data_IF_258730899333
#
_entry.id   IF_258730899333
#
_cell.length_a   1.000
_cell.length_b   1.000
_cell.length_c   1.000
_cell.angle_alpha   90.00
_cell.angle_beta   90.00
_cell.angle_gamma   90.00
#
_symmetry.space_group_name_H-M   'P 1'
#
loop_
_entity.id
_entity.type
_entity.pdbx_description
1 polymer ?
#
# COMPACT_ATOMS: atom_id res chain seq x y z
N UNK A 1 -6.73 8.30 15.55
CA UNK A 1 -7.39 8.59 14.21
C UNK A 1 -6.03 9.33 13.05
N UNK A 2 -6.22 8.54 12.42
CA UNK A 2 -5.08 8.98 11.04
C UNK A 2 -4.99 10.56 10.96
N UNK A 3 -5.60 11.37 10.94
CA UNK A 3 -6.03 12.96 10.81
C UNK A 3 -5.89 13.41 11.83
N UNK A 4 -5.76 13.07 13.27
CA UNK A 4 -6.27 13.70 14.58
C UNK A 4 -7.80 14.23 14.68
N UNK A 5 -7.90 14.73 15.69
CA UNK A 5 -9.27 15.55 15.89
C UNK A 5 -8.69 17.16 17.05
N UNK A 6 -9.67 18.05 17.06
CA UNK A 6 -9.67 18.72 17.36
C UNK A 6 -8.90 20.47 17.28
N UNK A 7 -8.52 21.10 17.85
CA UNK A 7 -7.79 21.90 17.53
C UNK A 7 -5.97 22.13 16.67
N UNK A 8 -5.89 20.51 16.49
CA UNK A 8 -4.69 20.05 16.13
C UNK A 8 -4.73 19.06 14.83
N UNK A 9 -6.26 18.93 14.46
CA UNK A 9 -6.38 18.17 13.20
C UNK A 9 -6.03 18.26 12.19
N UNK A 10 -5.69 17.55 11.23
CA UNK A 10 -5.16 18.32 9.70
C UNK A 10 -5.78 18.99 8.73
N UNK A 11 -5.83 19.91 8.76
CA UNK A 11 -6.95 20.73 8.18
C UNK A 11 -6.83 20.69 6.30
N UNK A 12 -5.67 19.73 6.13
CA UNK A 12 -5.92 19.21 4.88
C UNK A 12 -6.63 17.66 4.81
N UNK A 13 -7.20 17.24 5.89
CA UNK A 13 -7.25 16.30 5.68
C UNK A 13 -8.50 15.46 3.99
N UNK A 14 -9.43 16.77 4.06
CA UNK A 14 -10.34 15.90 2.70
C UNK A 14 -9.71 16.35 1.12
N UNK A 15 -8.56 17.52 1.78
CA UNK A 15 -7.62 17.37 0.34
C UNK A 15 -6.73 15.87 0.03
N UNK A 16 -6.06 15.77 1.06
CA UNK A 16 -5.60 14.29 1.26
C UNK A 16 -6.25 13.56 1.48
N UNK A 17 -7.78 12.98 1.32
CA UNK A 17 -8.45 12.06 0.72
C UNK A 17 -9.31 11.88 -0.56
N UNK A 18 -9.06 12.95 -0.92
CA UNK A 18 -9.32 13.16 -2.75
C UNK A 18 -8.14 12.71 -3.59
N UNK A 19 -7.14 13.14 -3.05
CA UNK A 19 -5.50 12.99 -3.92
C UNK A 19 -5.65 11.17 -3.63
N UNK A 20 -5.55 10.57 -2.30
CA UNK A 20 -5.88 8.87 -2.05
C UNK A 20 -7.50 8.23 -3.21
N UNK A 21 -8.10 9.22 -3.41
CA UNK A 21 -9.13 8.19 -4.17
C UNK A 21 -8.67 8.55 -5.36
N UNK A 22 -8.57 9.82 -6.25
CA UNK A 22 -7.44 9.70 -7.64
C UNK A 22 -6.57 9.13 -7.71
N UNK A 23 -5.70 8.73 -6.82
CA UNK A 23 -4.60 7.92 -7.17
C UNK A 23 -4.63 6.45 -7.56
N UNK A 24 -5.64 6.08 -6.55
CA UNK A 24 -6.12 4.82 -6.10
C UNK A 24 -6.89 4.48 -7.62
N UNK A 25 -7.88 5.19 -8.07
CA UNK A 25 -9.16 5.42 -9.15
C UNK A 25 -8.15 5.12 -10.52
N UNK A 26 -6.98 5.92 -10.84
CA UNK A 26 -6.50 6.31 -11.57
C UNK A 26 -5.60 4.72 -11.60
N UNK A 27 -4.48 4.39 -10.76
CA UNK A 27 -3.73 2.96 -10.41
C UNK A 27 -4.66 2.47 -11.06
N UNK A 28 -5.94 2.10 -10.15
CA UNK A 28 -6.78 0.81 -10.51
C UNK A 28 -7.21 0.81 -11.76
N UNK A 29 -7.49 1.89 -12.71
CA UNK A 29 -8.20 2.00 -14.08
C UNK A 29 -6.79 1.46 -14.79
N UNK A 30 -5.52 1.73 -14.98
CA UNK A 30 -4.81 1.82 -15.71
C UNK A 30 -3.69 0.78 -15.62
N UNK A 31 -3.65 0.00 -14.28
CA UNK A 31 -2.71 -0.18 -13.79
C UNK A 31 -3.64 -2.06 -13.46
N UNK A 32 -3.00 -2.77 -14.02
CA UNK A 32 -3.41 -4.42 -13.27
C UNK A 32 -2.16 -5.28 -12.35
N UNK A 33 -2.92 -5.75 -11.40
CA UNK A 33 -1.61 -6.05 -10.14
C UNK A 33 -1.68 -7.75 -10.24
N UNK A 34 -0.48 -8.24 -10.45
CA UNK A 34 -0.30 -9.76 -9.96
C UNK A 34 0.43 -9.97 -8.83
N UNK A 35 0.17 -11.28 -8.14
CA UNK A 35 1.17 -12.28 -6.91
C UNK A 35 2.33 -12.43 -7.83
N UNK A 36 3.50 -12.33 -7.57
CA UNK A 36 4.47 -12.98 -7.79
C UNK A 36 4.41 -14.30 -7.30
N UNK A 37 5.24 -15.52 -7.94
CA UNK A 37 4.94 -16.69 -7.91
C UNK A 37 6.85 -17.30 -7.98
N UNK A 38 6.67 -17.40 -6.41
CA UNK A 38 5.97 -18.05 -5.56
C UNK A 38 5.05 -16.87 -4.61
N UNK A 39 4.09 -17.52 -4.01
CA UNK A 39 3.92 -15.88 -3.16
C UNK A 39 4.18 -15.54 -2.05
N UNK A 40 4.54 -14.94 -2.12
CA UNK A 40 5.51 -13.74 -0.55
C UNK A 40 4.93 -13.94 1.05
N UNK A 41 5.76 -14.48 1.66
CA UNK A 41 4.80 -14.62 3.42
C UNK A 41 5.06 -13.26 3.56
N UNK A 42 3.90 -12.74 4.21
CA UNK A 42 3.88 -11.44 4.41
C UNK A 42 3.47 -12.12 6.29
N UNK A 43 4.55 -10.66 6.81
CA UNK A 43 4.21 -11.20 8.21
C UNK A 43 3.79 -9.59 9.43
N UNK A 44 3.41 -9.52 10.26
CA UNK A 44 3.40 -8.08 10.60
C UNK A 44 4.54 -8.09 11.31
N UNK A 45 5.30 -6.99 11.46
CA UNK A 45 6.36 -6.07 11.87
C UNK A 45 6.00 -6.21 12.84
N UNK A 46 7.13 -5.18 14.18
CA UNK A 46 6.95 -4.98 15.74
C UNK A 46 5.78 -3.85 15.68
N UNK A 47 5.54 -4.26 16.93
CA UNK A 47 4.00 -3.53 17.61
C UNK A 47 4.05 -1.70 17.42
N UNK A 48 5.70 -1.26 17.15
CA UNK A 48 6.18 0.15 17.20
C UNK A 48 4.67 1.04 16.27
N UNK A 49 5.34 0.13 15.29
CA UNK A 49 4.47 0.72 13.77
C UNK A 49 3.83 -0.42 13.05
N UNK A 50 2.79 0.00 12.42
CA UNK A 50 1.65 -1.23 11.84
C UNK A 50 1.95 -0.84 10.31
N UNK A 51 2.85 -2.31 10.48
CA UNK A 51 4.07 -2.43 8.88
C UNK A 51 3.42 -3.66 8.42
N UNK A 52 3.43 -4.48 7.16
CA UNK A 52 4.12 -5.80 6.65
C UNK A 52 5.36 -5.90 6.80
N UNK A 53 5.55 -7.63 6.88
CA UNK A 53 7.23 -7.47 6.40
C UNK A 53 7.35 -8.65 5.46
N UNK A 54 7.81 -8.78 4.59
CA UNK A 54 7.72 -9.81 3.57
C UNK A 54 9.15 -10.61 4.30
N UNK A 55 8.80 -12.21 4.26
CA UNK A 55 10.36 -12.95 4.94
C UNK A 55 10.27 -13.15 3.07
N UNK A 56 11.91 -13.33 2.64
CA UNK A 56 12.21 -14.19 1.96
C UNK A 56 12.93 -15.65 2.58
N UNK A 57 12.98 -16.58 1.19
CA UNK A 57 13.29 -17.92 1.68
C UNK A 57 14.66 -18.12 2.08
N UNK A 58 15.58 -16.93 2.25
CA UNK A 58 16.69 -16.76 3.06
C UNK A 58 16.75 -16.17 4.48
N UNK A 59 16.04 -16.06 4.92
CA UNK A 59 16.03 -15.99 6.02
C UNK A 59 15.87 -13.83 6.27
N UNK A 60 16.24 -13.22 5.02
CA UNK A 60 16.35 -11.67 5.04
C UNK A 60 15.00 -11.44 5.42
N UNK A 61 14.26 -10.17 5.94
CA UNK A 61 12.98 -9.82 5.91
C UNK A 61 13.17 -8.36 4.88
N UNK A 62 12.27 -7.99 3.88
CA UNK A 62 12.53 -6.68 2.95
C UNK A 62 11.26 -6.25 3.33
N UNK A 63 11.32 -4.60 3.63
CA UNK A 63 10.06 -3.95 3.29
C UNK A 63 10.13 -3.85 1.84
N UNK A 64 9.69 -4.22 1.18
CA UNK A 64 9.21 -4.00 -0.38
C UNK A 64 7.33 -4.40 -0.16
N UNK A 65 6.80 -3.43 -1.53
CA UNK A 65 5.43 -4.38 -2.11
C UNK A 65 5.36 -5.42 -2.95
N UNK A 66 5.27 -6.36 -2.88
CA UNK A 66 5.29 -7.30 -3.77
C UNK A 66 4.38 -7.74 -4.75
N UNK A 67 4.27 -6.83 -5.37
CA UNK A 67 3.34 -6.36 -6.51
C UNK A 67 4.22 -6.71 -8.09
N UNK A 68 3.54 -7.58 -9.04
CA UNK A 68 4.10 -7.57 -10.44
C UNK A 68 2.66 -6.29 -11.09
N UNK A 69 3.02 -5.36 -11.67
CA UNK A 69 2.48 -4.61 -12.20
C UNK A 69 2.38 -4.98 -13.77
N UNK A 70 1.30 -4.86 -14.39
CA UNK A 70 1.50 -5.09 -15.99
C UNK A 70 0.10 -3.93 -16.29
N UNK A 71 0.31 -3.22 -17.51
CA UNK A 71 -0.52 -2.25 -17.96
C UNK A 71 -2.33 -2.97 -18.07
N UNK A 72 -3.08 -2.52 -17.48
CA UNK A 72 -4.55 -2.95 -17.69
C UNK A 72 -4.72 -2.75 -19.01
N UNK A 73 -5.06 -3.53 -19.83
CA UNK A 73 -5.69 -3.52 -21.26
C UNK A 73 -7.40 -3.10 -21.15
N UNK A 74 -7.57 -1.99 -21.81
CA UNK A 74 -8.83 -0.81 -21.61
C UNK A 74 -9.27 -1.82 -23.15
N UNK A 75 -10.47 -3.18 -22.86
CA UNK A 75 -10.90 -3.29 -23.95
C UNK A 75 -11.99 -2.05 -24.31
#
# INVERSE_FOLDING_TARGET
MTFLAGPRACIGYRFALMEIKVLVFTIFRDIAFELPSPAPKIENGPALITRPIIKETDGTSKNTMPLVLKLAQHE
#
